data_IF_654547608358
#
_entry.id   IF_654547608358
#
_cell.length_a   1.000
_cell.length_b   1.000
_cell.length_c   1.000
_cell.angle_alpha   90.00
_cell.angle_beta   90.00
_cell.angle_gamma   90.00
#
_symmetry.space_group_name_H-M   'P 1'
#
loop_
_entity.id
_entity.type
_entity.pdbx_description
1 polymer ?
#
# COMPACT_ATOMS: atom_id res chain seq x y z
N UNK A 1 30.95 28.26 39.56
CA UNK A 1 29.98 29.42 39.61
C UNK A 1 29.01 29.76 38.82
N UNK A 2 27.62 29.56 38.82
CA UNK A 2 26.84 29.59 40.32
C UNK A 2 26.59 28.20 40.79
N UNK A 3 26.67 28.18 42.27
CA UNK A 3 25.77 27.01 42.79
C UNK A 3 25.01 27.80 43.66
N UNK A 4 23.76 27.80 43.92
CA UNK A 4 22.88 28.12 45.03
C UNK A 4 22.01 27.21 45.25
N UNK A 5 22.39 26.97 46.47
CA UNK A 5 22.34 26.05 47.87
C UNK A 5 21.85 26.89 48.91
N UNK A 6 20.38 27.37 49.17
CA UNK A 6 20.00 27.76 50.05
C UNK A 6 17.71 27.37 50.62
N UNK A 7 17.47 27.27 51.89
CA UNK A 7 17.09 26.15 52.55
C UNK A 7 15.56 26.11 52.71
N UNK A 8 15.28 25.43 53.49
CA UNK A 8 13.95 24.78 53.41
C UNK A 8 12.66 25.97 54.29
N UNK A 9 11.79 25.72 53.53
CA UNK A 9 10.30 25.88 54.12
C UNK A 9 9.17 25.27 53.28
N UNK A 10 8.30 25.25 53.97
CA UNK A 10 7.08 24.34 53.88
C UNK A 10 5.94 25.31 52.34
N UNK A 11 5.66 24.09 51.64
CA UNK A 11 5.03 24.53 49.65
C UNK A 11 3.33 24.68 50.36
N UNK A 12 3.04 25.62 50.37
CA UNK A 12 1.69 26.17 49.79
C UNK A 12 1.16 26.34 48.41
N UNK A 13 0.81 25.79 47.66
CA UNK A 13 0.23 25.51 45.98
C UNK A 13 -0.93 27.02 46.01
N UNK A 14 -0.33 27.40 45.37
CA UNK A 14 -1.30 28.20 44.17
C UNK A 14 -0.80 29.89 43.36
N UNK A 15 0.42 30.31 44.09
CA UNK A 15 1.08 31.52 43.55
C UNK A 15 1.88 31.43 42.29
N UNK A 16 2.43 30.02 42.43
CA UNK A 16 3.76 29.66 41.14
C UNK A 16 3.28 30.35 39.64
N UNK A 17 2.22 30.48 39.49
CA UNK A 17 1.75 30.61 37.93
C UNK A 17 1.70 31.82 37.65
N UNK A 18 1.43 32.63 38.12
CA UNK A 18 1.26 34.17 37.79
C UNK A 18 2.72 34.95 38.25
N UNK A 19 3.46 34.54 38.96
CA UNK A 19 5.13 34.98 39.06
C UNK A 19 5.72 35.05 37.96
N UNK A 20 5.89 33.72 36.99
CA UNK A 20 6.39 33.21 35.96
C UNK A 20 6.23 33.78 34.91
N UNK A 21 4.89 33.94 34.88
CA UNK A 21 4.39 34.90 33.43
C UNK A 21 4.79 36.42 33.37
N UNK A 22 4.84 37.63 34.86
CA UNK A 22 5.15 38.62 34.98
C UNK A 22 6.61 38.69 34.52
N UNK A 23 7.70 37.64 34.86
CA UNK A 23 8.82 37.76 34.86
C UNK A 23 9.19 37.82 33.31
N UNK A 24 9.09 37.01 32.68
CA UNK A 24 8.96 36.47 31.01
C UNK A 24 8.57 38.11 30.56
N UNK A 25 7.27 38.42 31.61
CA UNK A 25 6.90 39.99 30.39
C UNK A 25 7.50 41.31 30.24
N UNK A 26 8.78 40.99 31.43
CA UNK A 26 8.88 42.72 31.63
C UNK A 26 10.50 42.37 31.02
N UNK A 27 10.88 41.28 30.53
CA UNK A 27 12.28 41.65 30.19
C UNK A 27 12.27 41.21 28.62
N UNK A 28 11.61 41.18 27.79
CA UNK A 28 11.32 41.15 26.42
C UNK A 28 10.61 42.71 25.64
N UNK A 29 12.03 43.52 25.87
CA UNK A 29 11.13 44.90 25.17
C UNK A 29 12.00 44.98 23.45
N UNK A 30 12.96 44.45 23.46
CA UNK A 30 13.61 44.75 22.45
C UNK A 30 14.23 43.58 21.34
N UNK A 31 13.51 42.63 20.94
CA UNK A 31 13.70 41.62 19.82
C UNK A 31 12.42 41.69 19.04
N UNK A 32 12.10 42.48 17.95
CA UNK A 32 10.96 41.30 17.21
C UNK A 32 11.29 40.44 16.89
N UNK A 33 10.89 38.99 16.53
CA UNK A 33 10.86 37.92 16.41
C UNK A 33 10.84 36.92 16.83
N UNK A 34 9.75 35.72 16.74
CA UNK A 34 9.62 35.44 18.27
C UNK A 34 10.43 33.86 18.15
N UNK A 35 11.69 33.74 19.24
CA UNK A 35 12.39 33.03 19.68
C UNK A 35 11.58 32.19 20.56
N UNK A 36 11.58 30.88 19.87
CA UNK A 36 11.15 30.21 20.61
C UNK A 36 12.38 29.50 21.87
N UNK A 37 11.86 29.96 23.08
CA UNK A 37 12.69 29.58 24.37
C UNK A 37 12.37 28.04 24.54
N UNK A 38 13.34 27.68 24.58
CA UNK A 38 13.36 25.95 25.35
C UNK A 38 13.23 26.03 27.25
N UNK A 39 12.28 25.73 27.77
CA UNK A 39 12.03 25.68 29.05
C UNK A 39 12.09 23.93 30.02
N UNK A 40 13.15 23.09 30.33
CA UNK A 40 13.29 22.19 31.34
C UNK A 40 12.39 22.74 32.71
N UNK A 41 11.35 22.45 32.72
CA UNK A 41 10.98 22.84 34.42
C UNK A 41 10.70 21.72 34.93
N UNK A 42 11.88 21.65 35.90
CA UNK A 42 12.17 20.37 36.80
C UNK A 42 10.71 20.75 38.17
N UNK A 43 9.71 20.23 37.78
CA UNK A 43 8.53 20.06 38.64
C UNK A 43 8.17 18.83 39.96
N UNK A 44 9.26 19.16 40.84
CA UNK A 44 9.33 18.47 42.14
C UNK A 44 9.72 16.94 41.98
N UNK A 45 9.52 15.62 42.50
CA UNK A 45 10.06 14.42 42.75
C UNK A 45 10.18 13.68 41.58
N UNK A 46 10.96 12.93 41.15
CA UNK A 46 11.46 12.35 40.12
C UNK A 46 10.33 12.04 38.44
N UNK A 47 9.35 12.49 38.87
CA UNK A 47 7.70 11.39 37.41
C UNK A 47 7.46 12.35 36.72
N UNK A 48 7.94 13.48 36.90
CA UNK A 48 7.35 14.18 35.46
C UNK A 48 8.11 14.74 34.54
N UNK A 49 8.02 15.03 33.48
CA UNK A 49 8.65 15.06 32.29
C UNK A 49 7.93 15.58 31.57
N UNK A 50 8.09 17.14 31.34
CA UNK A 50 7.11 18.36 30.41
C UNK A 50 7.41 18.29 29.09
N UNK A 51 7.45 17.49 28.26
CA UNK A 51 7.99 17.57 26.74
C UNK A 51 6.99 18.65 26.02
N UNK A 52 7.42 19.68 25.55
CA UNK A 52 6.69 20.28 23.97
C UNK A 52 7.31 20.11 22.89
N UNK A 53 6.26 19.36 21.88
CA UNK A 53 6.66 19.30 20.15
C UNK A 53 5.50 19.55 19.57
N UNK A 54 5.87 20.16 18.91
CA UNK A 54 4.93 20.73 17.73
C UNK A 54 3.98 21.66 18.74
N UNK A 55 3.69 22.37 19.97
CA UNK A 55 2.47 23.38 20.19
C UNK A 55 1.40 22.35 21.02
N UNK A 56 2.48 20.93 21.24
CA UNK A 56 1.37 20.19 22.29
C UNK A 56 2.36 20.10 23.40
N UNK A 57 1.73 20.40 24.76
CA UNK A 57 2.58 19.66 26.18
C UNK A 57 2.14 18.25 26.56
N UNK A 58 3.13 17.60 26.66
CA UNK A 58 3.19 16.32 27.12
C UNK A 58 3.66 15.98 28.59
N UNK A 59 2.39 15.82 29.89
CA UNK A 59 2.98 15.69 30.58
C UNK A 59 2.90 14.02 31.42
N UNK A 60 4.21 13.65 31.36
CA UNK A 60 3.92 12.11 31.81
C UNK A 60 3.95 12.09 33.30
N UNK A 61 2.34 11.44 33.47
CA UNK A 61 2.48 11.36 35.14
C UNK A 61 1.35 9.89 34.98
N UNK A 62 0.79 9.17 35.76
CA UNK A 62 -0.17 8.32 35.83
C UNK A 62 -1.46 8.72 35.46
N UNK A 63 -1.88 8.31 35.11
CA UNK A 63 -3.90 8.01 34.57
C UNK A 63 -4.18 9.30 34.74
N UNK A 64 -3.59 10.31 33.76
CA UNK A 64 -4.68 11.29 33.14
C UNK A 64 -4.11 11.68 31.30
N UNK A 65 -5.69 11.01 30.81
CA UNK A 65 -5.95 12.05 29.17
C UNK A 65 -6.11 12.97 29.13
N UNK A 66 -4.67 13.80 28.20
CA UNK A 66 -5.16 15.36 27.81
C UNK A 66 -5.07 14.49 26.34
N UNK A 67 -6.02 14.71 25.40
CA UNK A 67 -6.67 14.52 24.34
C UNK A 67 -6.71 16.46 23.49
N UNK A 68 -5.56 16.61 22.89
CA UNK A 68 -5.94 18.09 22.27
C UNK A 68 -5.05 18.39 21.19
N UNK A 69 -5.46 18.34 19.84
CA UNK A 69 -4.95 18.36 18.98
C UNK A 69 -5.22 20.03 17.86
N UNK A 70 -4.39 20.75 17.84
CA UNK A 70 -4.23 22.06 17.09
C UNK A 70 -3.51 21.96 15.89
N UNK A 71 -4.18 21.98 14.43
CA UNK A 71 -4.04 21.98 12.97
C UNK A 71 -3.22 23.28 12.88
N UNK A 72 -1.40 23.47 12.83
CA UNK A 72 -0.82 24.14 12.76
C UNK A 72 0.46 24.25 12.34
N UNK A 73 0.95 23.14 11.74
CA UNK A 73 2.33 23.17 10.94
C UNK A 73 2.62 22.38 9.46
N UNK A 74 2.50 24.12 8.80
CA UNK A 74 2.40 23.86 7.32
C UNK A 74 3.51 24.43 6.65
N UNK A 75 4.10 25.66 7.54
CA UNK A 75 5.65 26.54 6.96
C UNK A 75 7.04 25.92 8.18
N UNK A 76 7.78 25.13 8.19
CA UNK A 76 8.81 25.17 9.01
C UNK A 76 10.14 23.73 8.18
N UNK A 77 9.43 23.66 6.89
CA UNK A 77 10.60 22.31 5.95
C UNK A 77 11.54 23.10 5.40
N UNK A 78 11.97 24.64 5.74
CA UNK A 78 12.72 25.05 5.50
C UNK A 78 13.95 25.27 5.79
N UNK A 79 14.62 24.69 6.70
CA UNK A 79 15.33 24.09 7.21
C UNK A 79 16.63 22.84 7.82
N UNK A 80 16.64 22.07 6.45
CA UNK A 80 16.82 20.81 6.78
C UNK A 80 18.04 20.10 7.89
N UNK A 81 19.19 20.80 8.32
CA UNK A 81 20.62 20.94 8.93
C UNK A 81 19.86 20.49 10.54
N UNK A 82 19.02 21.68 10.75
CA UNK A 82 18.66 22.28 12.04
C UNK A 82 17.76 20.96 12.85
N UNK A 83 17.44 20.92 11.50
CA UNK A 83 15.83 19.62 12.29
C UNK A 83 16.71 18.64 12.44
N UNK A 84 17.28 17.88 11.94
CA UNK A 84 17.93 16.73 12.21
C UNK A 84 18.38 16.37 13.54
N UNK A 85 20.06 17.61 13.76
CA UNK A 85 20.07 17.54 14.78
C UNK A 85 19.49 17.49 15.98
N UNK A 86 18.33 18.29 16.60
CA UNK A 86 17.33 18.54 17.18
C UNK A 86 16.78 17.22 17.45
N UNK A 87 16.09 16.84 16.95
CA UNK A 87 15.49 15.13 16.95
C UNK A 87 16.34 14.35 16.80
N UNK A 88 17.79 13.74 16.29
CA UNK A 88 18.69 13.14 17.22
C UNK A 88 19.10 13.14 18.83
N UNK A 89 19.19 14.58 19.08
CA UNK A 89 19.29 15.06 20.50
C UNK A 89 17.87 14.92 21.21
N UNK A 90 16.87 14.90 20.76
CA UNK A 90 15.54 14.29 21.16
C UNK A 90 15.64 12.85 21.48
N UNK A 91 15.78 12.14 20.49
CA UNK A 91 16.28 10.38 20.71
C UNK A 91 17.18 10.05 21.24
N UNK A 92 18.38 11.11 21.49
CA UNK A 92 19.39 10.86 22.32
C UNK A 92 18.73 10.85 24.24
N UNK A 93 18.58 11.75 24.24
CA UNK A 93 17.81 11.98 25.46
C UNK A 93 16.57 10.67 25.79
N UNK A 94 16.04 10.11 24.73
CA UNK A 94 15.10 9.45 24.87
C UNK A 94 15.79 8.02 25.50
N UNK A 95 16.92 7.84 24.58
CA UNK A 95 18.18 6.03 25.11
C UNK A 95 18.57 6.64 26.21
N UNK A 96 18.95 7.47 26.71
CA UNK A 96 19.32 7.50 28.39
C UNK A 96 18.35 7.67 29.07
N UNK A 97 16.79 7.50 29.03
CA UNK A 97 16.16 7.42 29.94
C UNK A 97 15.86 5.64 29.10
N UNK A 98 16.37 5.03 28.66
CA UNK A 98 16.14 3.08 28.31
C UNK A 98 15.90 2.48 29.59
N UNK A 99 16.96 2.50 30.33
CA UNK A 99 17.69 1.55 31.41
C UNK A 99 16.40 1.99 32.95
N UNK A 100 15.73 3.27 32.59
CA UNK A 100 14.98 3.60 33.68
C UNK A 100 13.82 3.04 33.24
N UNK A 101 13.21 2.08 32.47
CA UNK A 101 11.88 1.62 32.36
C UNK A 101 11.79 0.64 31.63
N UNK A 102 10.56 0.04 32.27
CA UNK A 102 10.88 -1.60 31.62
C UNK A 102 10.56 -1.98 30.06
N UNK A 103 11.31 -3.42 29.56
CA UNK A 103 11.78 -2.94 28.27
C UNK A 103 10.19 -3.21 27.74
N UNK A 104 9.24 -3.90 28.28
CA UNK A 104 7.95 -3.95 27.47
C UNK A 104 7.00 -2.88 27.09
N UNK A 105 6.97 -1.74 28.18
CA UNK A 105 6.76 -0.24 27.92
C UNK A 105 7.66 0.73 26.93
N UNK A 106 8.83 0.60 27.41
CA UNK A 106 10.03 1.53 26.31
C UNK A 106 9.42 0.97 24.90
N UNK A 107 9.68 -1.03 24.28
CA UNK A 107 9.38 -0.87 23.15
C UNK A 107 7.77 -0.50 22.58
N UNK A 108 6.95 -0.73 23.37
CA UNK A 108 5.69 0.10 22.73
C UNK A 108 5.40 0.96 22.56
N UNK A 109 6.18 2.40 23.50
CA UNK A 109 6.33 3.83 23.26
C UNK A 109 7.05 3.83 21.74
N UNK A 110 8.37 2.80 21.25
CA UNK A 110 8.81 3.01 20.23
C UNK A 110 8.16 3.00 19.37
N UNK A 111 7.55 1.62 19.07
CA UNK A 111 6.84 1.80 17.92
C UNK A 111 5.82 2.40 17.89
N UNK A 112 5.12 2.94 18.82
CA UNK A 112 3.86 3.96 18.81
C UNK A 112 4.54 5.45 18.02
N UNK A 113 5.81 5.77 18.41
CA UNK A 113 6.69 6.96 17.97
C UNK A 113 6.79 6.62 16.97
N UNK A 114 6.71 5.58 16.45
CA UNK A 114 7.38 4.97 14.90
C UNK A 114 6.65 5.26 13.98
N UNK A 115 4.71 4.76 14.26
CA UNK A 115 3.78 4.62 13.63
C UNK A 115 3.30 5.84 13.66
N UNK A 116 3.40 6.72 14.09
CA UNK A 116 3.35 8.55 14.12
C UNK A 116 4.13 9.15 12.74
N UNK A 117 5.50 8.91 13.50
CA UNK A 117 6.41 9.24 11.99
C UNK A 117 6.40 9.03 10.68
N UNK A 118 5.58 7.61 10.77
CA UNK A 118 5.36 7.34 9.31
C UNK A 118 4.22 7.64 8.88
N UNK A 119 2.81 8.14 10.03
CA UNK A 119 2.17 8.95 9.57
C UNK A 119 2.11 10.50 9.05
N UNK A 120 3.02 10.59 9.18
CA UNK A 120 4.66 12.70 9.59
C UNK A 120 4.72 12.05 7.70
N UNK A 121 4.84 10.80 7.15
CA UNK A 121 6.18 10.59 6.17
C UNK A 121 7.35 10.82 6.80
N UNK A 122 7.53 10.93 7.30
CA UNK A 122 8.80 10.94 7.98
C UNK A 122 9.80 9.08 8.37
N UNK A 123 9.69 8.68 7.26
CA UNK A 123 9.81 7.31 7.01
C UNK A 123 11.19 6.96 7.92
N UNK A 124 12.48 7.63 6.99
CA UNK A 124 13.78 7.94 7.55
C UNK A 124 13.58 7.58 8.64
N UNK A 125 13.58 8.59 9.67
CA UNK A 125 13.42 8.84 10.87
C UNK A 125 12.55 7.67 11.78
N UNK A 126 11.32 7.20 11.34
CA UNK A 126 10.72 6.05 11.63
C UNK A 126 11.86 4.77 11.83
N UNK A 127 12.69 4.50 10.45
CA UNK A 127 13.58 3.46 10.43
C UNK A 127 14.73 3.18 11.27
N UNK A 128 15.55 4.27 11.33
CA UNK A 128 16.80 4.75 11.60
C UNK A 128 16.76 4.76 13.45
N UNK A 129 15.52 5.66 14.06
CA UNK A 129 15.72 5.93 15.14
C UNK A 129 14.16 4.85 15.80
N UNK A 130 13.20 4.34 15.33
CA UNK A 130 12.09 3.21 15.75
C UNK A 130 12.66 1.74 15.71
N UNK A 131 11.83 1.51 14.22
CA UNK A 131 11.38 0.00 13.56
C UNK A 131 13.04 -0.39 13.70
N UNK A 132 13.83 -0.03 13.33
CA UNK A 132 15.63 -0.41 13.22
C UNK A 132 16.05 -0.78 14.38
N UNK A 133 15.82 0.28 15.73
CA UNK A 133 16.38 0.16 17.05
C UNK A 133 15.64 -1.36 17.65
N UNK A 134 13.93 -1.41 16.99
CA UNK A 134 13.23 -2.24 18.03
C UNK A 134 13.76 -3.62 17.42
N UNK A 135 14.16 -3.78 16.36
CA UNK A 135 14.45 -4.94 15.51
C UNK A 135 16.08 -5.43 15.77
N UNK A 136 16.78 -4.80 16.14
CA UNK A 136 17.98 -4.93 16.89
C UNK A 136 18.30 -5.56 17.87
N UNK A 137 17.16 -5.06 18.77
CA UNK A 137 16.96 -5.57 20.32
C UNK A 137 16.65 -7.12 20.18
N UNK A 138 15.68 -7.34 19.34
CA UNK A 138 15.64 -9.11 18.99
C UNK A 138 16.78 -9.44 18.47
N UNK A 139 17.36 -9.15 17.49
CA UNK A 139 18.55 -9.86 16.49
C UNK A 139 19.13 -8.94 16.21
N UNK A 140 21.04 -9.32 16.25
CA UNK A 140 21.56 -8.65 15.17
C UNK A 140 21.92 -9.04 14.16
N UNK A 141 21.06 -10.07 13.33
CA UNK A 141 21.53 -10.24 11.71
C UNK A 141 20.53 -9.54 10.76
N UNK A 142 21.46 -9.34 9.77
CA UNK A 142 20.53 -7.98 8.80
C UNK A 142 19.79 -8.90 8.16
N UNK A 143 18.74 -7.98 8.20
CA UNK A 143 17.56 -8.70 8.01
C UNK A 143 17.01 -8.42 6.00
N UNK A 144 18.06 -7.80 5.34
CA UNK A 144 18.61 -7.68 4.26
C UNK A 144 19.18 -8.98 3.62
N UNK A 145 19.41 -9.55 4.05
CA UNK A 145 20.13 -11.46 4.21
C UNK A 145 19.19 -12.11 4.26
N UNK A 146 17.87 -12.00 4.30
CA UNK A 146 17.29 -13.28 4.97
C UNK A 146 16.66 -13.80 3.75
N UNK A 147 16.63 -15.29 3.64
CA UNK A 147 16.21 -16.14 2.41
C UNK A 147 15.49 -17.05 2.85
N UNK A 148 15.11 -17.22 4.27
CA UNK A 148 14.65 -18.58 4.52
C UNK A 148 13.47 -18.16 5.22
N UNK A 149 12.49 -19.13 5.41
CA UNK A 149 11.19 -19.12 6.75
C UNK A 149 12.03 -19.46 8.01
N UNK A 150 12.60 -20.41 8.01
CA UNK A 150 13.38 -20.77 9.04
C UNK A 150 14.70 -19.90 9.65
N UNK A 151 15.37 -19.36 8.84
CA UNK A 151 15.78 -18.15 9.51
C UNK A 151 15.33 -17.39 10.24
N UNK A 152 13.67 -16.33 9.49
CA UNK A 152 13.33 -15.39 9.81
C UNK A 152 12.61 -16.13 11.14
N UNK A 153 11.81 -17.19 10.82
CA UNK A 153 11.65 -17.62 12.31
C UNK A 153 12.16 -18.07 13.60
N UNK A 154 13.59 -18.35 13.44
CA UNK A 154 14.51 -18.68 14.21
C UNK A 154 15.09 -17.33 15.50
N UNK A 155 15.48 -16.69 14.11
CA UNK A 155 15.71 -15.08 14.53
C UNK A 155 15.06 -14.39 15.32
N UNK A 156 13.31 -13.99 14.81
CA UNK A 156 12.64 -12.87 14.95
C UNK A 156 11.93 -13.68 16.10
N UNK A 157 11.21 -15.00 16.31
CA UNK A 157 10.20 -15.33 17.10
C UNK A 157 10.48 -16.52 17.65
N UNK A 158 11.43 -16.74 18.49
CA UNK A 158 12.05 -18.00 19.52
C UNK A 158 11.32 -18.37 20.55
N UNK A 159 10.68 -17.78 20.60
CA UNK A 159 8.92 -18.18 21.24
C UNK A 159 7.73 -18.42 21.00
N UNK A 160 7.45 -19.06 19.46
CA UNK A 160 6.65 -19.16 18.37
C UNK A 160 5.47 -17.64 18.66
N UNK A 161 4.54 -17.79 17.73
CA UNK A 161 3.53 -16.59 17.34
C UNK A 161 2.77 -16.54 18.42
N UNK A 162 2.58 -17.40 19.68
CA UNK A 162 1.38 -16.74 20.45
C UNK A 162 1.53 -16.03 21.56
N UNK A 163 2.92 -15.70 21.53
CA UNK A 163 3.76 -14.55 21.96
C UNK A 163 3.41 -13.30 22.05
N UNK A 164 2.73 -12.73 23.06
CA UNK A 164 2.46 -11.22 22.73
C UNK A 164 3.61 -9.96 21.92
N UNK A 165 4.67 -10.40 22.04
CA UNK A 165 5.67 -9.70 21.36
C UNK A 165 5.89 -9.90 20.38
N UNK A 166 5.52 -11.36 19.69
CA UNK A 166 4.97 -12.10 18.28
C UNK A 166 4.39 -10.70 17.04
N UNK A 167 2.81 -10.58 18.06
CA UNK A 167 2.17 -9.54 16.80
C UNK A 167 2.88 -8.56 16.63
N UNK A 168 4.01 -7.67 17.63
CA UNK A 168 3.88 -6.20 17.53
C UNK A 168 5.55 -6.60 16.76
N UNK A 169 6.35 -7.80 16.74
CA UNK A 169 7.34 -8.02 15.81
C UNK A 169 6.95 -8.24 14.19
N UNK A 170 5.43 -8.97 14.36
CA UNK A 170 4.87 -8.97 12.58
C UNK A 170 5.02 -7.66 12.00
N UNK A 171 4.14 -6.55 13.23
CA UNK A 171 3.92 -4.67 12.78
C UNK A 171 4.43 -4.22 12.23
N UNK A 172 6.06 -4.23 13.22
CA UNK A 172 7.43 -3.71 12.73
C UNK A 172 7.99 -4.15 11.66
N UNK A 173 7.82 -5.59 11.58
CA UNK A 173 8.21 -5.60 10.49
C UNK A 173 7.93 -5.66 8.77
N UNK A 174 6.85 -5.22 9.25
CA UNK A 174 5.38 -5.14 8.11
C UNK A 174 6.19 -3.22 7.56
N UNK A 175 5.88 -2.78 8.59
CA UNK A 175 6.40 -1.39 8.77
C UNK A 175 7.49 -1.04 7.97
N UNK A 176 8.42 -1.43 8.63
CA UNK A 176 9.90 -1.45 8.72
C UNK A 176 9.81 -1.50 6.78
N UNK A 177 9.34 -2.45 5.83
CA UNK A 177 9.08 -2.75 5.04
C UNK A 177 8.65 -1.53 4.04
N UNK A 178 7.60 -1.02 4.46
CA UNK A 178 6.78 -0.32 4.27
C UNK A 178 7.70 1.32 4.42
N UNK A 179 8.23 1.42 5.28
CA UNK A 179 9.58 2.59 5.44
C UNK A 179 10.59 2.71 4.16
N UNK A 180 11.44 1.28 4.19
CA UNK A 180 12.55 1.09 2.80
C UNK A 180 11.83 1.47 2.04
N UNK A 181 10.08 1.04 1.28
CA UNK A 181 10.23 1.27 -0.23
C UNK A 181 9.87 2.51 -0.20
N UNK A 182 9.06 3.08 0.74
CA UNK A 182 8.96 4.67 0.65
C UNK A 182 10.08 5.07 0.45
N UNK A 183 11.06 5.33 1.51
CA UNK A 183 12.32 5.87 1.01
C UNK A 183 12.88 5.47 -0.56
N UNK A 184 13.39 4.38 -0.71
CA UNK A 184 13.48 3.89 -1.89
C UNK A 184 12.87 4.90 -3.12
N UNK A 185 11.71 5.36 -3.19
CA UNK A 185 10.52 6.30 -3.98
C UNK A 185 10.57 7.82 -3.37
N UNK A 186 11.16 7.88 -1.95
CA UNK A 186 11.77 9.09 -2.37
C UNK A 186 12.90 9.42 -2.86
N UNK A 187 13.54 8.53 -3.02
CA UNK A 187 15.15 8.96 -3.83
C UNK A 187 14.92 8.39 -4.95
N UNK A 188 13.89 7.64 -5.81
CA UNK A 188 14.12 6.88 -7.04
C UNK A 188 12.67 6.63 -7.29
N UNK A 189 11.56 7.89 -7.72
CA UNK A 189 10.50 8.13 -8.15
C UNK A 189 10.06 7.19 -9.15
N UNK A 190 11.08 7.22 -10.32
CA UNK A 190 10.57 6.47 -11.21
C UNK A 190 11.84 4.70 -11.26
N UNK A 191 11.56 4.77 -11.03
CA UNK A 191 12.52 3.25 -10.25
C UNK A 191 13.63 3.43 -11.78
N UNK A 192 14.66 4.00 -12.10
CA UNK A 192 15.60 3.98 -13.22
C UNK A 192 16.99 3.35 -12.82
N UNK A 193 16.82 3.92 -11.07
CA UNK A 193 18.18 3.23 -10.78
C UNK A 193 18.49 1.29 -10.50
N UNK A 194 19.14 0.69 -11.12
CA UNK A 194 18.85 -0.61 -11.35
C UNK A 194 19.19 -0.92 -9.39
N UNK A 195 19.74 -0.51 -8.83
CA UNK A 195 19.74 -1.04 -6.74
C UNK A 195 18.49 -0.33 -6.74
N UNK A 196 18.05 0.49 -6.74
CA UNK A 196 16.37 0.87 -6.54
C UNK A 196 15.39 -0.88 -6.54
N UNK A 197 15.65 -1.07 -7.62
CA UNK A 197 14.75 -1.97 -8.44
C UNK A 197 15.48 -3.28 -8.22
N UNK A 198 16.64 -3.51 -7.89
CA UNK A 198 17.16 -4.80 -6.75
C UNK A 198 16.24 -4.78 -5.10
N UNK A 199 16.10 -3.91 -4.38
CA UNK A 199 15.45 -3.33 -3.11
C UNK A 199 14.02 -3.70 -3.05
N UNK A 200 13.59 -3.01 -4.10
CA UNK A 200 11.51 -3.55 -4.47
C UNK A 200 11.57 -5.18 -4.11
N UNK A 201 12.74 -5.59 -5.12
CA UNK A 201 12.64 -7.10 -5.52
C UNK A 201 12.90 -8.02 -4.10
N UNK A 202 14.07 -7.76 -3.02
CA UNK A 202 13.73 -8.13 -2.09
C UNK A 202 13.22 -7.96 -0.34
N UNK A 203 12.50 -6.42 -0.83
CA UNK A 203 11.08 -6.28 -0.05
C UNK A 203 9.73 -6.84 -0.09
N UNK A 204 9.85 -7.29 -1.71
CA UNK A 204 9.22 -8.53 -2.18
C UNK A 204 9.17 -10.18 -1.36
N UNK A 205 10.27 -10.31 -1.14
CA UNK A 205 10.94 -11.64 -0.99
C UNK A 205 10.88 -11.47 0.52
N UNK A 206 11.09 -10.97 1.03
CA UNK A 206 10.52 -10.76 2.55
C UNK A 206 9.13 -10.96 2.96
N UNK A 207 8.41 -9.42 2.22
CA UNK A 207 7.23 -9.66 2.35
C UNK A 207 6.35 -11.46 2.54
N UNK A 208 6.81 -12.08 1.24
CA UNK A 208 6.43 -13.03 0.56
C UNK A 208 6.94 -14.35 1.59
N UNK A 209 7.85 -14.34 2.44
CA UNK A 209 8.51 -15.36 3.50
C UNK A 209 7.32 -14.69 5.11
N UNK A 210 7.36 -13.24 5.11
CA UNK A 210 6.49 -13.24 6.80
C UNK A 210 4.73 -13.66 6.22
N UNK A 211 4.67 -13.19 4.90
CA UNK A 211 3.23 -14.16 4.75
C UNK A 211 2.73 -15.59 4.48
N UNK A 212 4.03 -16.25 4.12
CA UNK A 212 4.01 -17.79 4.29
C UNK A 212 3.92 -18.11 5.93
N UNK A 213 4.87 -17.43 6.62
CA UNK A 213 4.75 -17.71 7.41
C UNK A 213 3.22 -17.54 8.69
N UNK A 214 2.72 -16.02 8.59
CA UNK A 214 1.36 -15.75 8.87
C UNK A 214 0.08 -16.66 8.45
N UNK A 215 0.46 -16.92 7.09
CA UNK A 215 -0.79 -18.08 6.32
C UNK A 215 -1.56 -18.64 7.30
N UNK A 216 -0.80 -19.70 7.91
CA UNK A 216 -1.52 -21.01 8.50
C UNK A 216 -1.96 -20.41 9.96
N UNK A 217 -2.10 -19.14 10.29
CA UNK A 217 -2.73 -18.75 10.82
C UNK A 217 -3.41 -17.77 11.59
N UNK A 218 -5.02 -18.09 11.10
CA UNK A 218 -6.10 -17.42 10.99
C UNK A 218 -6.39 -16.16 11.94
N UNK A 219 -6.04 -15.68 13.11
CA UNK A 219 -5.97 -14.64 14.09
C UNK A 219 -4.64 -13.71 13.03
N UNK A 220 -3.28 -13.90 11.94
CA UNK A 220 -2.92 -13.31 11.58
C UNK A 220 -3.29 -12.89 10.52
N UNK A 221 -4.54 -13.62 10.06
CA UNK A 221 -5.20 -13.21 8.84
C UNK A 221 -4.83 -11.54 7.92
N UNK A 222 -4.92 -11.14 9.47
CA UNK A 222 -4.96 -9.21 9.00
C UNK A 222 -3.44 -8.94 8.53
N UNK A 223 -2.60 -9.38 8.54
CA UNK A 223 -1.12 -9.34 8.50
C UNK A 223 -0.97 -9.87 7.10
N UNK A 224 -1.28 -11.03 6.75
CA UNK A 224 -1.87 -11.93 5.91
C UNK A 224 -2.03 -10.48 4.24
N UNK A 225 -3.01 -10.09 4.36
CA UNK A 225 -4.08 -9.01 3.77
C UNK A 225 -3.28 -7.74 4.05
N UNK A 226 -2.78 -7.00 4.84
CA UNK A 226 -1.54 -6.36 4.65
C UNK A 226 -0.36 -6.50 3.84
N UNK A 227 0.02 -7.39 3.84
CA UNK A 227 0.49 -8.07 3.01
C UNK A 227 0.43 -7.62 1.79
N UNK A 228 -0.60 -8.61 1.33
CA UNK A 228 -0.98 -8.59 -0.36
C UNK A 228 -0.85 -6.77 -0.78
N UNK A 229 -1.22 -5.96 -0.04
CA UNK A 229 -1.55 -4.32 -0.21
C UNK A 229 -0.39 -4.18 -0.65
N UNK A 230 0.62 -4.35 0.74
CA UNK A 230 2.27 -3.93 0.19
C UNK A 230 3.07 -4.70 -1.02
N UNK A 231 2.78 -6.00 -1.59
CA UNK A 231 3.43 -6.81 -2.27
C UNK A 231 2.47 -6.17 -3.58
N UNK A 232 0.87 -5.85 -4.00
CA UNK A 232 0.57 -5.65 -4.68
C UNK A 232 1.17 -3.54 -5.26
N UNK A 233 1.17 -2.86 -4.61
CA UNK A 233 1.61 -1.45 -4.62
C UNK A 233 3.18 -1.35 -5.21
N UNK A 234 4.18 -2.09 -4.71
CA UNK A 234 5.52 -2.73 -5.22
C UNK A 234 5.79 -3.15 -6.50
N UNK A 235 4.98 -4.50 -6.37
CA UNK A 235 4.02 -5.30 -7.82
C UNK A 235 3.74 -3.94 -9.00
N UNK A 236 2.70 -3.31 -8.79
CA UNK A 236 2.28 -2.45 -9.73
C UNK A 236 3.09 -0.83 -10.30
N UNK A 237 4.11 -0.75 -9.47
CA UNK A 237 5.62 0.05 -9.82
C UNK A 237 5.84 -0.31 -10.89
N UNK A 238 7.06 -1.55 -10.29
CA UNK A 238 7.76 -2.68 -11.22
C UNK A 238 7.03 -2.89 -12.12
N UNK A 239 5.80 -2.89 -12.64
CA UNK A 239 4.97 -3.31 -13.66
C UNK A 239 5.19 -2.10 -14.56
N UNK A 240 5.08 -0.93 -14.21
CA UNK A 240 5.20 0.57 -15.17
C UNK A 240 6.27 0.18 -15.98
N UNK A 241 7.68 -0.36 -14.99
CA UNK A 241 9.18 -0.10 -16.11
C UNK A 241 9.17 -1.00 -16.76
N UNK A 242 8.38 -2.24 -16.76
CA UNK A 242 8.29 -3.22 -17.50
C UNK A 242 9.07 -4.56 -16.59
N UNK A 243 8.78 -4.46 -15.32
CA UNK A 243 9.36 -5.85 -15.11
C UNK A 243 8.08 -7.59 -14.81
N UNK A 244 7.22 -6.80 -15.70
CA UNK A 244 5.44 -7.40 -15.45
C UNK A 244 5.80 -9.18 -15.21
N UNK A 245 6.77 -9.31 -16.07
CA UNK A 245 7.51 -11.25 -15.63
C UNK A 245 7.97 -11.65 -14.41
N UNK A 246 8.74 -10.94 -14.10
CA UNK A 246 9.09 -10.91 -13.04
C UNK A 246 8.39 -11.01 -11.77
N UNK A 247 7.87 -10.01 -11.41
CA UNK A 247 6.70 -9.93 -10.62
C UNK A 247 5.50 -11.01 -10.43
N UNK A 248 5.15 -11.46 -11.60
CA UNK A 248 3.90 -12.38 -12.14
C UNK A 248 3.60 -13.09 -10.44
N UNK A 249 5.22 -13.79 -9.88
CA UNK A 249 5.06 -14.70 -9.13
C UNK A 249 4.23 -14.67 -7.58
N UNK A 250 4.90 -12.92 -7.84
CA UNK A 250 4.61 -12.45 -6.13
C UNK A 250 2.68 -12.25 -6.23
N UNK A 251 2.24 -11.63 -7.72
CA UNK A 251 0.92 -11.28 -7.48
C UNK A 251 0.35 -12.47 -7.36
N UNK A 252 0.71 -13.75 -8.26
CA UNK A 252 -0.22 -14.99 -7.59
C UNK A 252 0.13 -15.72 -6.73
N UNK A 253 1.18 -15.33 -5.79
CA UNK A 253 1.19 -15.59 -4.49
C UNK A 253 0.30 -14.81 -3.65
N UNK A 254 0.09 -13.62 -3.37
CA UNK A 254 -0.85 -12.14 -3.34
C UNK A 254 -2.38 -13.13 -3.36
N UNK A 255 -2.68 -13.58 -4.34
CA UNK A 255 -3.87 -14.37 -4.94
C UNK A 255 -4.03 -15.57 -3.81
N UNK A 256 -2.83 -16.38 -3.67
CA UNK A 256 -3.15 -17.64 -3.25
C UNK A 256 -3.57 -17.31 -1.99
N UNK A 257 -2.51 -16.34 -1.03
CA UNK A 257 -2.84 -16.37 0.17
C UNK A 257 -4.46 -15.50 0.68
N UNK A 258 -4.74 -14.48 -0.26
CA UNK A 258 -6.33 -14.81 -0.10
C UNK A 258 -7.62 -15.47 -0.16
N UNK A 259 -6.80 -16.42 -1.25
CA UNK A 259 -7.87 -17.84 -1.66
C UNK A 259 -7.53 -18.74 -0.50
N UNK A 260 -6.56 -19.05 0.11
CA UNK A 260 -6.08 -19.91 1.09
C UNK A 260 -6.93 -19.60 2.58
N UNK A 261 -7.19 -18.31 2.67
CA UNK A 261 -7.64 -17.92 4.55
C UNK A 261 -8.88 -17.51 4.17
N UNK A 262 -9.53 -18.26 5.53
CA UNK A 262 -11.05 -18.08 5.05
C UNK A 262 -11.62 -17.03 5.87
N UNK A 263 -11.12 -16.41 6.83
CA UNK A 263 -11.38 -14.96 6.90
C UNK A 263 -11.61 -14.11 5.51
N UNK A 264 -10.15 -14.35 5.12
CA UNK A 264 -10.00 -13.54 3.61
C UNK A 264 -11.25 -13.84 2.34
N UNK A 265 -11.82 -14.74 2.23
CA UNK A 265 -12.15 -15.39 1.32
C UNK A 265 -13.87 -14.88 1.84
N UNK A 266 -14.28 -13.98 2.52
CA UNK A 266 -15.27 -13.34 2.28
C UNK A 266 -15.44 -11.97 1.34
N UNK A 267 -16.81 -11.73 1.35
CA UNK A 267 -17.34 -11.08 0.32
C UNK A 267 -16.57 -9.41 0.31
N UNK A 268 -16.17 -9.16 2.07
CA UNK A 268 -15.94 -8.26 2.30
C UNK A 268 -14.48 -7.99 1.27
N UNK A 269 -13.78 -8.48 0.83
CA UNK A 269 -12.12 -8.77 0.43
C UNK A 269 -11.87 -8.92 -1.21
N UNK A 270 -13.73 -8.90 -1.51
CA UNK A 270 -13.88 -9.36 -3.02
C UNK A 270 -13.14 -8.56 -4.32
N UNK A 271 -13.58 -7.17 -3.69
CA UNK A 271 -13.08 -6.29 -4.74
C UNK A 271 -11.58 -6.16 -4.75
N UNK A 272 -10.64 -6.09 -3.60
CA UNK A 272 -9.64 -6.24 -3.65
C UNK A 272 -8.90 -7.49 -4.42
N UNK A 273 -9.24 -8.88 -4.34
CA UNK A 273 -9.10 -10.08 -4.28
C UNK A 273 -9.09 -9.87 -6.06
N UNK A 274 -10.57 -9.31 -6.23
CA UNK A 274 -10.28 -8.55 -8.20
C UNK A 274 -9.88 -7.96 -8.43
N UNK A 275 -9.06 -6.85 -7.82
CA UNK A 275 -8.03 -6.28 -8.29
C UNK A 275 -6.66 -6.86 -8.14
N UNK A 276 -6.67 -8.04 -7.53
CA UNK A 276 -5.17 -8.25 -7.38
C UNK A 276 -5.34 -9.25 -8.73
N UNK A 277 -6.48 -10.32 -8.98
CA UNK A 277 -6.77 -10.64 -10.33
C UNK A 277 -6.57 -10.05 -12.02
N UNK A 278 -6.92 -9.01 -11.59
CA UNK A 278 -6.82 -8.02 -12.66
C UNK A 278 -5.54 -7.52 -13.13
N UNK A 279 -4.39 -7.49 -11.88
CA UNK A 279 -2.94 -7.29 -12.12
C UNK A 279 -2.13 -8.93 -12.61
N UNK A 280 -2.46 -9.75 -12.38
CA UNK A 280 -2.06 -10.92 -12.76
C UNK A 280 -2.14 -11.28 -14.35
N UNK A 281 -3.94 -10.85 -14.14
CA UNK A 281 -3.83 -10.90 -15.87
C UNK A 281 -2.99 -9.66 -16.80
N UNK A 282 -3.29 -8.81 -16.21
CA UNK A 282 -2.15 -7.88 -16.97
C UNK A 282 -0.48 -8.18 -17.19
N UNK A 283 -0.20 -8.59 -15.88
CA UNK A 283 1.02 -9.45 -16.27
C UNK A 283 1.37 -10.39 -17.32
N UNK A 284 0.72 -11.47 -17.34
CA UNK A 284 0.79 -12.11 -18.67
C UNK A 284 0.11 -11.53 -20.20
N UNK A 285 -0.61 -10.32 -20.02
CA UNK A 285 -0.69 -9.73 -21.58
C UNK A 285 0.60 -8.99 -21.28
N UNK A 286 1.57 -8.35 -20.79
CA UNK A 286 2.45 -7.62 -20.25
C UNK A 286 3.75 -8.60 -21.19
N UNK A 287 3.41 -9.66 -20.56
CA UNK A 287 4.48 -10.74 -21.09
C UNK A 287 4.27 -11.90 -22.14
N UNK A 288 3.54 -10.95 -23.64
CA UNK A 288 2.69 -11.84 -24.21
C UNK A 288 2.41 -13.26 -24.07
N UNK A 289 1.67 -13.55 -22.86
CA UNK A 289 1.16 -14.80 -22.83
C UNK A 289 -0.29 -14.56 -22.80
N UNK A 290 -0.49 -14.04 -23.42
CA UNK A 290 -2.10 -13.71 -23.35
C UNK A 290 -3.41 -14.28 -22.84
N UNK A 291 -2.53 -16.18 -23.36
CA UNK A 291 -3.76 -17.66 -23.21
C UNK A 291 -3.78 -17.30 -21.71
N UNK A 292 -2.19 -17.89 -21.20
CA UNK A 292 -2.45 -17.89 -19.84
C UNK A 292 -3.14 -16.86 -19.00
N UNK A 293 -3.28 -15.23 -18.92
CA UNK A 293 -3.65 -14.03 -18.94
C UNK A 293 -5.51 -14.32 -18.85
N UNK A 294 -6.19 -15.58 -19.82
CA UNK A 294 -7.34 -15.81 -20.16
C UNK A 294 -7.68 -16.83 -19.47
N UNK A 295 -7.16 -17.73 -19.52
CA UNK A 295 -7.32 -18.77 -18.57
C UNK A 295 -7.70 -18.62 -17.22
N UNK A 296 -6.49 -17.90 -16.84
CA UNK A 296 -6.42 -17.53 -15.48
C UNK A 296 -7.53 -16.57 -14.98
N UNK A 297 -8.28 -15.40 -15.96
CA UNK A 297 -9.48 -14.88 -15.76
C UNK A 297 -10.34 -15.47 -15.38
N UNK A 298 -10.93 -16.36 -16.33
CA UNK A 298 -12.09 -17.46 -16.71
C UNK A 298 -11.46 -18.36 -15.10
N UNK A 299 -10.89 -19.33 -14.59
CA UNK A 299 -10.67 -19.15 -13.28
C UNK A 299 -11.13 -18.65 -12.31
N UNK A 300 -11.00 -17.42 -12.14
CA UNK A 300 -11.25 -16.24 -11.27
C UNK A 300 -12.57 -15.82 -11.46
N UNK A 301 -13.01 -15.59 -12.62
CA UNK A 301 -14.58 -15.93 -12.37
C UNK A 301 -15.58 -17.11 -11.82
N UNK A 302 -15.18 -18.39 -12.07
CA UNK A 302 -15.53 -19.25 -11.45
C UNK A 302 -15.77 -19.41 -9.85
N UNK A 303 -14.74 -18.93 -9.55
CA UNK A 303 -14.18 -18.65 -8.03
C UNK A 303 -14.89 -17.44 -7.47
N UNK A 304 -15.41 -16.55 -7.95
CA UNK A 304 -16.08 -15.18 -7.69
C UNK A 304 -17.94 -15.74 -8.02
N UNK A 305 -18.09 -16.72 -9.12
CA UNK A 305 -19.71 -17.29 -9.16
C UNK A 305 -19.89 -18.36 -7.89
N UNK A 306 -18.82 -18.94 -7.07
CA UNK A 306 -18.67 -20.15 -6.16
C UNK A 306 -18.82 -19.36 -5.05
N UNK A 307 -18.65 -17.96 -4.78
CA UNK A 307 -18.92 -17.51 -3.67
C UNK A 307 -20.08 -16.65 -3.81
N UNK A 308 -20.21 -16.27 -4.76
CA UNK A 308 -21.66 -15.76 -4.64
C UNK A 308 -23.06 -16.96 -4.69
N UNK A 309 -22.83 -17.74 -5.30
CA UNK A 309 -23.75 -19.51 -5.26
C UNK A 309 -23.47 -19.72 -3.54
N UNK A 310 -22.37 -19.68 -2.79
CA UNK A 310 -22.36 -19.93 -1.02
C UNK A 310 -23.19 -18.50 -0.54
N UNK A 311 -23.16 -17.66 -0.73
CA UNK A 311 -23.59 -16.24 -0.25
C UNK A 311 -25.17 -16.33 -0.53
N UNK A 312 -25.46 -16.97 -1.89
CA UNK A 312 -27.55 -17.11 -2.00
C UNK A 312 -27.54 -17.76 -1.28
N UNK A 313 -27.36 -19.01 -0.51
CA UNK A 313 -27.76 -20.17 0.15
C UNK A 313 -28.06 -20.10 1.46
N UNK A 314 -27.03 -18.45 1.94
CA UNK A 314 -27.46 -18.06 3.33
C UNK A 314 -29.40 -17.33 3.30
N UNK A 315 -29.64 -17.38 4.37
CA UNK A 315 -31.15 -17.46 4.79
C UNK A 315 -31.62 -15.87 4.30
N UNK A 316 -30.46 -14.93 3.62
CA UNK A 316 -30.93 -13.49 3.83
C UNK A 316 -30.56 -12.85 2.19
N UNK A 317 -31.34 -11.55 1.72
CA UNK A 317 -31.38 -11.62 0.35
C UNK A 317 -30.00 -10.60 0.25
N UNK A 318 -29.22 -10.98 -0.58
CA UNK A 318 -28.00 -9.78 -0.95
C UNK A 318 -28.25 -8.76 -0.81
N UNK A 319 -27.52 -7.85 0.21
CA UNK A 319 -27.41 -6.40 0.31
C UNK A 319 -27.21 -5.79 -1.15
N UNK A 320 -27.72 -4.38 -1.57
CA UNK A 320 -27.60 -4.01 -2.60
C UNK A 320 -25.91 -3.55 -2.69
N UNK A 321 -25.00 -3.42 -1.70
CA UNK A 321 -23.44 -2.94 -1.56
C UNK A 321 -22.75 -4.41 -1.86
N UNK A 322 -23.43 -5.66 -1.37
CA UNK A 322 -22.54 -7.30 -1.97
C UNK A 322 -23.12 -7.67 -3.22
N UNK A 323 -24.45 -7.10 -3.45
CA UNK A 323 -24.43 -7.70 -5.44
C UNK A 323 -23.44 -6.32 -6.11
N UNK A 324 -23.47 -4.95 -6.11
CA UNK A 324 -22.32 -4.56 -6.17
C UNK A 324 -20.66 -5.03 -6.02
N UNK A 325 -20.44 -5.11 -5.21
CA UNK A 325 -19.03 -5.71 -4.88
C UNK A 325 -19.14 -7.20 -6.11
N UNK A 326 -19.69 -8.02 -6.10
CA UNK A 326 -20.11 -9.12 -7.02
C UNK A 326 -20.08 -8.59 -8.62
N UNK A 327 -20.80 -7.73 -8.70
CA UNK A 327 -21.07 -6.96 -10.02
C UNK A 327 -19.44 -6.18 -10.98
N UNK A 328 -19.02 -5.59 -10.02
CA UNK A 328 -17.56 -4.71 -10.01
C UNK A 328 -16.89 -6.11 -10.17
N UNK A 329 -16.61 -7.31 -9.50
CA UNK A 329 -15.69 -8.37 -9.70
C UNK A 329 -15.81 -9.05 -11.23
N UNK A 330 -17.01 -9.48 -11.38
CA UNK A 330 -17.49 -9.79 -12.11
C UNK A 330 -16.59 -8.99 -13.71
N UNK A 331 -17.31 -7.51 -13.95
CA UNK A 331 -16.60 -7.12 -14.90
C UNK A 331 -15.33 -6.73 -14.86
N UNK A 332 -14.55 -6.65 -14.17
CA UNK A 332 -13.14 -6.95 -14.16
C UNK A 332 -12.86 -7.99 -14.69
N UNK A 333 -13.22 -9.37 -14.12
CA UNK A 333 -12.68 -10.34 -14.97
C UNK A 333 -12.95 -10.28 -16.32
N UNK A 334 -14.44 -10.05 -16.70
CA UNK A 334 -14.79 -10.09 -18.05
C UNK A 334 -14.70 -9.33 -18.92
N UNK A 335 -13.78 -8.05 -18.56
CA UNK A 335 -12.92 -6.98 -19.27
C UNK A 335 -11.49 -8.11 -19.45
N UNK A 336 -11.36 -8.50 -18.69
CA UNK A 336 -9.43 -9.10 -18.80
C UNK A 336 -9.50 -10.61 -19.59
N UNK A 337 -10.96 -11.05 -19.70
CA UNK A 337 -11.12 -11.93 -21.00
C UNK A 337 -11.27 -11.82 -22.24
N UNK A 338 -12.35 -10.29 -22.72
CA UNK A 338 -12.46 -9.90 -23.77
C UNK A 338 -11.61 -9.39 -24.46
N UNK A 339 -10.48 -8.37 -23.24
CA UNK A 339 -8.95 -7.96 -24.21
C UNK A 339 -8.43 -8.76 -24.80
N UNK A 340 -8.82 -10.61 -24.59
CA UNK A 340 -7.79 -11.80 -25.80
C UNK A 340 -8.96 -11.80 -26.21
N UNK A 341 -10.38 -12.55 -26.16
CA UNK A 341 -11.13 -13.17 -27.00
C UNK A 341 -11.35 -12.15 -28.18
N UNK A 342 -11.19 -11.05 -27.93
CA UNK A 342 -11.78 -10.19 -28.98
C UNK A 342 -10.91 -10.31 -30.35
N UNK A 343 -9.88 -10.00 -29.88
CA UNK A 343 -8.48 -10.47 -31.25
C UNK A 343 -8.71 -11.71 -31.55
N UNK A 344 -8.33 -13.12 -30.68
CA UNK A 344 -8.23 -14.25 -31.26
C UNK A 344 -9.25 -14.76 -31.67
N UNK A 345 -10.37 -14.25 -31.58
CA UNK A 345 -11.66 -14.63 -32.78
C UNK A 345 -11.64 -14.08 -33.90
N UNK A 346 -10.37 -13.05 -34.19
CA UNK A 346 -10.72 -12.74 -35.41
C UNK A 346 -9.26 -13.39 -36.02
N UNK A 347 -8.48 -13.96 -35.65
CA UNK A 347 -6.85 -14.25 -36.30
C UNK A 347 -7.22 -15.64 -37.05
N UNK A 348 -7.17 -15.59 -38.03
CA UNK A 348 -6.88 -16.46 -39.37
C UNK A 348 -5.96 -17.74 -39.13
N UNK A 349 -6.51 -19.14 -39.64
CA UNK A 349 -5.44 -19.91 -39.36
C UNK A 349 -4.44 -19.46 -40.72
N UNK A 350 -3.22 -19.28 -40.50
CA UNK A 350 -2.10 -19.50 -41.12
C UNK A 350 -2.61 -20.34 -42.68
N UNK A 351 -2.60 -19.67 -43.47
CA UNK A 351 -2.77 -20.35 -45.28
C UNK A 351 -4.06 -20.20 -45.95
N UNK A 352 -5.10 -19.32 -45.52
CA UNK A 352 -6.65 -19.39 -45.45
C UNK A 352 -6.36 -18.10 -46.66
N UNK A 353 -6.16 -17.62 -47.90
CA UNK A 353 -6.56 -16.40 -48.31
C UNK A 353 -7.86 -16.67 -48.71
N UNK A 354 -8.61 -16.45 -48.24
CA UNK A 354 -10.02 -15.43 -48.40
C UNK A 354 -10.07 -13.97 -48.94
N UNK A 355 -10.73 -13.45 -50.07
CA UNK A 355 -11.05 -11.72 -50.35
C UNK A 355 -11.73 -11.79 -49.48
N UNK A 356 -11.32 -10.24 -48.52
CA UNK A 356 -12.64 -9.84 -47.35
C UNK A 356 -13.23 -8.81 -47.71
N UNK A 357 -14.44 -9.09 -48.06
CA UNK A 357 -15.39 -7.53 -48.24
C UNK A 357 -15.26 -6.78 -46.72
N UNK A 358 -14.67 -5.46 -47.28
CA UNK A 358 -13.90 -4.99 -46.16
C UNK A 358 -15.85 -3.79 -45.48
N UNK A 359 -16.23 -4.33 -44.51
CA UNK A 359 -17.61 -4.27 -44.03
C UNK A 359 -17.10 -2.78 -43.72
N UNK A 360 -18.27 -1.56 -44.87
CA UNK A 360 -18.36 -0.11 -44.23
C UNK A 360 -18.62 0.54 -43.49
N UNK A 361 -17.76 0.52 -42.23
CA UNK A 361 -19.04 1.29 -41.00
C UNK A 361 -20.04 2.14 -41.25
N UNK A 362 -19.29 3.61 -42.20
CA UNK A 362 -20.13 4.67 -42.35
C UNK A 362 -22.15 3.99 -42.71
N UNK A 363 -22.00 2.78 -44.00
CA UNK A 363 -23.23 2.04 -43.59
C UNK A 363 -24.30 1.47 -42.98
N UNK A 364 -22.87 0.85 -42.07
CA UNK A 364 -23.53 0.49 -40.62
C UNK A 364 -24.32 1.12 -39.40
N UNK A 365 -23.80 2.91 -39.52
CA UNK A 365 -24.72 3.43 -38.54
C UNK A 365 -26.26 3.57 -38.26
N UNK A 366 -26.64 3.61 -39.76
CA UNK A 366 -28.39 3.32 -40.00
C UNK A 366 -28.84 1.93 -39.28
N UNK A 367 -27.91 1.03 -38.56
CA UNK A 367 -28.28 -0.29 -38.61
C UNK A 367 -28.61 -0.29 -36.94
N UNK A 368 -29.39 -0.94 -36.21
CA UNK A 368 -29.26 -1.15 -34.83
C UNK A 368 -28.66 -1.75 -34.10
N UNK A 369 -28.15 -1.43 -32.71
CA UNK A 369 -27.54 -2.34 -32.21
C UNK A 369 -27.60 -3.36 -31.41
N UNK A 370 -26.93 -4.58 -31.70
CA UNK A 370 -25.66 -4.83 -32.27
C UNK A 370 -25.58 -4.97 -33.60
N UNK A 371 -24.56 -4.16 -34.55
CA UNK A 371 -24.37 -4.34 -35.36
C UNK A 371 -22.48 -5.37 -36.16
N UNK A 372 -21.81 -5.46 -35.31
CA UNK A 372 -20.41 -5.66 -35.28
C UNK A 372 -20.72 -6.76 -34.46
N UNK A 373 -19.77 -7.66 -34.71
CA UNK A 373 -19.27 -8.85 -33.91
C UNK A 373 -18.80 -8.44 -32.94
N UNK A 374 -18.26 -7.17 -32.20
CA UNK A 374 -17.57 -6.58 -31.26
C UNK A 374 -18.64 -6.31 -30.53
N UNK A 375 -19.64 -5.10 -31.22
CA UNK A 375 -20.88 -4.98 -30.56
C UNK A 375 -21.58 -5.98 -29.57
N UNK A 376 -21.54 -7.31 -30.83
CA UNK A 376 -22.49 -8.45 -30.00
C UNK A 376 -21.58 -9.00 -28.30
N UNK A 377 -20.52 -9.56 -28.82
CA UNK A 377 -19.17 -9.81 -27.84
C UNK A 377 -19.50 -8.50 -26.49
N UNK A 378 -19.49 -7.43 -26.76
CA UNK A 378 -19.49 -6.92 -25.82
C UNK A 378 -21.07 -6.57 -24.86
N UNK A 379 -22.40 -7.19 -25.86
CA UNK A 379 -23.30 -7.60 -25.17
C UNK A 379 -23.59 -9.19 -24.41
N UNK A 380 -22.73 -10.21 -24.84
CA UNK A 380 -22.68 -11.25 -24.79
C UNK A 380 -21.78 -11.20 -23.04
N UNK A 381 -20.75 -10.26 -22.77
CA UNK A 381 -20.17 -10.19 -21.85
C UNK A 381 -20.70 -9.10 -20.37
N UNK A 382 -21.20 -8.01 -20.60
CA UNK A 382 -21.57 -6.71 -19.83
C UNK A 382 -23.07 -6.51 -20.21
N UNK A 383 -23.61 -6.33 -18.98
CA UNK A 383 -24.89 -5.30 -19.12
C UNK A 383 -25.31 -4.15 -18.49
N UNK A 384 -24.21 -3.10 -18.74
CA UNK A 384 -24.11 -1.78 -18.92
C UNK A 384 -22.71 -1.04 -19.63
N UNK A 385 -23.60 0.22 -19.46
CA UNK A 385 -22.56 1.43 -20.73
C UNK A 385 -21.10 1.15 -20.29
N UNK A 386 -21.07 1.79 -18.55
CA UNK A 386 -20.07 1.57 -17.81
C UNK A 386 -18.94 0.47 -18.20
N UNK A 387 -19.44 -0.79 -17.93
CA UNK A 387 -18.74 -1.75 -18.44
C UNK A 387 -18.29 -1.87 -20.10
N UNK A 388 -19.02 -1.65 -20.92
CA UNK A 388 -18.65 -1.72 -22.42
C UNK A 388 -17.38 -0.40 -22.40
N UNK A 389 -17.51 0.43 -21.63
CA UNK A 389 -17.10 1.29 -22.25
C UNK A 389 -15.13 0.81 -21.10
N UNK A 390 -15.21 0.39 -19.99
CA UNK A 390 -13.75 0.06 -19.40
C UNK A 390 -13.42 -1.13 -20.63
N UNK A 391 -14.27 -2.21 -20.81
CA UNK A 391 -13.58 -3.13 -21.69
C UNK A 391 -13.30 -2.93 -23.10
N UNK A 392 -13.34 -1.56 -23.68
CA UNK A 392 -13.13 -1.12 -24.61
C UNK A 392 -11.72 -0.63 -24.50
N UNK A 393 -12.27 0.35 -23.29
CA UNK A 393 -10.51 0.67 -22.76
C UNK A 393 -9.58 -0.38 -22.96
N UNK A 394 -10.04 -1.09 -22.04
CA UNK A 394 -8.94 -2.12 -21.51
C UNK A 394 -8.11 -2.73 -23.03
N UNK A 395 -9.49 -3.11 -23.60
CA UNK A 395 -9.01 -3.94 -24.88
C UNK A 395 -7.67 -3.24 -26.01
N UNK A 396 -8.34 -1.32 -26.08
CA UNK A 396 -7.02 -0.32 -26.67
C UNK A 396 -6.01 -0.38 -25.60
N UNK A 397 -5.74 -0.18 -24.34
CA UNK A 397 -4.74 0.01 -23.37
C UNK A 397 -3.67 -0.94 -23.34
N UNK A 398 -3.71 -2.27 -24.39
CA UNK A 398 -2.62 -3.53 -24.35
C UNK A 398 -1.90 -2.68 -25.15
N UNK A 399 -0.18 -2.62 -24.08
CA UNK A 399 1.05 -2.05 -24.45
C UNK A 399 1.39 -2.63 -26.16
N UNK A 400 1.33 -4.06 -26.23
CA UNK A 400 1.78 -4.62 -27.25
C UNK A 400 1.31 -4.00 -28.35
N UNK A 401 0.26 -3.33 -28.70
CA UNK A 401 -0.92 -3.28 -29.49
C UNK A 401 -0.41 -1.69 -29.78
N UNK A 402 0.05 -1.22 -28.78
CA UNK A 402 0.16 1.02 -29.26
C UNK A 402 0.85 0.85 -30.57
N UNK A 403 0.10 2.02 -31.21
CA UNK A 403 0.62 1.89 -32.83
C UNK A 403 1.83 3.23 -32.88
N UNK A 404 2.00 3.43 -31.49
CA UNK A 404 2.98 4.71 -30.90
C UNK A 404 4.38 4.26 -30.61
N UNK A 405 4.64 2.93 -30.56
CA UNK A 405 5.36 2.13 -29.77
C UNK A 405 6.89 2.24 -30.72
N UNK A 406 8.53 2.83 -30.27
CA UNK A 406 9.62 2.62 -31.38
C UNK A 406 9.66 1.07 -31.32
N UNK A 407 9.62 0.18 -31.56
CA UNK A 407 9.76 -1.40 -31.26
C UNK A 407 9.57 -1.63 -33.27
N UNK A 408 9.74 -2.95 -33.01
CA UNK A 408 9.56 -3.41 -34.76
C UNK A 408 8.30 -3.70 -34.80
N UNK A 409 8.25 -3.07 -36.43
CA UNK A 409 6.34 -3.42 -36.38
C UNK A 409 5.89 -5.01 -36.05
N UNK A 410 5.00 -4.21 -34.89
CA UNK A 410 3.81 -5.53 -34.61
C UNK A 410 3.45 -5.76 -36.35
N UNK A 411 3.62 -7.46 -36.54
CA UNK A 411 2.99 -7.62 -38.38
C UNK A 411 1.68 -7.05 -38.46
N UNK A 412 1.72 -6.06 -39.56
CA UNK A 412 0.40 -5.42 -39.70
C UNK A 412 -0.62 -6.11 -40.53
N UNK A 413 -0.99 -6.86 -39.24
CA UNK A 413 -2.34 -7.47 -39.21
C UNK A 413 -3.27 -7.12 -39.36
N UNK A 414 -3.64 -7.04 -41.07
CA UNK A 414 -5.02 -5.91 -41.17
C UNK A 414 -6.45 -6.12 -40.18
N UNK A 415 -6.47 -7.59 -40.03
CA UNK A 415 -7.43 -8.02 -39.08
C UNK A 415 -7.46 -7.24 -37.62
N UNK A 416 -6.12 -6.67 -37.38
CA UNK A 416 -6.30 -6.18 -36.03
C UNK A 416 -6.61 -4.84 -35.99
N UNK A 417 -6.14 -3.92 -37.09
CA UNK A 417 -6.60 -2.73 -37.51
C UNK A 417 -8.33 -2.40 -37.66
N UNK A 418 -8.98 -3.80 -38.35
CA UNK A 418 -10.52 -4.05 -38.33
C UNK A 418 -10.90 -3.83 -36.74
N UNK A 419 -10.44 -4.71 -36.07
CA UNK A 419 -11.19 -4.49 -34.60
C UNK A 419 -10.69 -3.49 -33.96
N UNK A 420 -9.34 -2.91 -34.06
CA UNK A 420 -9.68 -1.29 -33.04
C UNK A 420 -11.07 -0.36 -33.77
N UNK A 421 -11.09 -0.30 -35.34
CA UNK A 421 -12.29 0.71 -36.27
C UNK A 421 -13.40 0.18 -35.13
N UNK A 422 -13.40 -1.43 -35.12
CA UNK A 422 -14.92 -1.31 -34.29
C UNK A 422 -14.76 -1.20 -32.84
N UNK A 423 -13.97 -1.45 -32.56
CA UNK A 423 -14.00 -0.88 -30.96
C UNK A 423 -13.97 0.58 -30.91
N UNK A 424 -13.44 1.61 -31.49
CA UNK A 424 -13.62 2.92 -31.76
C UNK A 424 -15.11 3.33 -31.65
N UNK A 425 -15.44 2.49 -33.01
CA UNK A 425 -17.24 2.68 -33.09
C UNK A 425 -17.98 2.17 -31.89
N UNK A 426 -17.97 1.52 -31.89
CA UNK A 426 -18.90 0.77 -30.71
C UNK A 426 -18.89 2.25 -29.36
N UNK A 427 -17.50 2.56 -29.33
CA UNK A 427 -17.07 3.80 -28.49
C UNK A 427 -18.34 4.67 -28.24
N UNK A 428 -17.66 5.44 -29.67
CA UNK A 428 -18.89 6.14 -30.32
C UNK A 428 -20.44 6.67 -29.98
N UNK A 429 -20.66 5.20 -29.75
CA UNK A 429 -22.12 4.79 -30.18
C UNK A 429 -22.81 5.13 -29.18
N UNK A 430 -22.19 4.34 -27.99
CA UNK A 430 -22.82 3.70 -26.47
C UNK A 430 -21.92 4.81 -25.77
N UNK A 431 -21.00 5.09 -25.55
CA UNK A 431 -20.62 6.17 -24.67
C UNK A 431 -20.84 8.15 -25.23
N UNK A 432 -21.74 8.24 -25.73
CA UNK A 432 -22.73 9.50 -25.67
C UNK A 432 -24.21 8.62 -25.07
#
# INVERSE_FOLDING_TARGET
MFSILLPGNQWKGNNLFLEVSSYLQNNIRDFTFPLIMFSLVHLGPPECILLWISGSYYIMKDNVKLSGFCPIFKPLIAYGDFFLNRVTALFNIWNNYKPRFPDWYYNEKLVKVGDQLVEMKEYKLALSHCYGRYLQQITSVNINKLESVHELKTNFFPNGFKDPIATRTFHVLQVWLTCLYKMVCDDDIDLLNQESVKTCFRILTILQIIMQMTLPHEHLCWLVYNGTIHMYTICRHLMIIGQSAKVLEYLLWACVCMESSVPLLAVHYLTWRATLYAAVCQCYYDSHCGMHGEIFARRCLMKIDELKQMENISSSPLSVETKKKFKEATVKMAAMIFKRSLFESRRRPKGVFRPRVKANLKDMQSLLWPRTITERLLMELFDCNSAFFLAILEALFDKNRRILTPGPPVPDEIEIRDVISELCFAGLSKCI
#
